data_IF_147105143709
#
_entry.id   IF_147105143709
#
_cell.length_a   1.000
_cell.length_b   1.000
_cell.length_c   1.000
_cell.angle_alpha   90.00
_cell.angle_beta   90.00
_cell.angle_gamma   90.00
#
_symmetry.space_group_name_H-M   'P 1'
#
loop_
_entity.id
_entity.type
_entity.pdbx_description
1 polymer ?
#
# COMPACT_ATOMS: atom_id res chain seq x y z
N UNK A 1 -4.02 -13.88 13.17
CA UNK A 1 -5.03 -12.44 12.74
C UNK A 1 -3.81 -11.38 12.19
N UNK A 2 -3.75 -10.73 11.43
CA UNK A 2 -2.67 -10.42 10.92
C UNK A 2 -3.55 -8.18 10.43
N UNK A 3 -2.38 -7.67 11.28
CA UNK A 3 -2.98 -6.14 11.76
C UNK A 3 -2.17 -5.27 10.51
N UNK A 4 -2.31 -4.33 9.73
CA UNK A 4 -2.14 -3.68 9.08
C UNK A 4 -2.40 -2.19 8.91
N UNK A 5 -1.48 -1.11 9.22
CA UNK A 5 -2.04 -0.02 9.61
C UNK A 5 -1.13 0.65 8.27
N UNK A 6 -2.30 1.74 7.32
CA UNK A 6 -1.63 2.63 6.46
C UNK A 6 -1.94 3.88 6.51
N UNK A 7 -1.09 4.85 5.87
CA UNK A 7 -0.77 5.95 6.34
C UNK A 7 -0.96 6.76 5.10
N UNK A 8 -1.65 8.08 4.76
CA UNK A 8 -1.55 8.35 3.41
C UNK A 8 -0.25 9.08 2.83
N UNK A 9 0.29 8.60 1.54
CA UNK A 9 1.55 8.81 0.91
C UNK A 9 1.20 10.05 -0.29
N UNK A 10 0.39 10.57 -0.25
CA UNK A 10 -0.41 11.47 -1.67
C UNK A 10 0.04 12.79 -1.08
N UNK A 11 1.51 12.78 -2.62
CA UNK A 11 2.09 14.48 -2.42
C UNK A 11 1.42 15.91 -2.51
N UNK A 12 0.29 15.44 -2.84
CA UNK A 12 -1.19 16.31 -3.34
C UNK A 12 -1.67 16.99 -2.03
N UNK A 13 -1.72 15.99 -0.73
CA UNK A 13 -2.20 15.98 0.54
C UNK A 13 -0.82 17.08 1.46
N UNK A 14 0.16 16.03 1.09
CA UNK A 14 1.50 16.63 1.58
C UNK A 14 1.66 18.45 1.11
N UNK A 15 1.58 18.69 -0.12
CA UNK A 15 1.82 19.96 -0.80
C UNK A 15 0.35 20.97 -0.15
N UNK A 16 -0.40 19.88 0.24
CA UNK A 16 -2.32 21.36 0.91
C UNK A 16 -1.83 21.38 2.15
N UNK A 17 -0.97 20.47 3.13
CA UNK A 17 -1.42 20.70 4.42
C UNK A 17 -0.08 20.98 4.79
N UNK A 18 1.13 21.27 3.87
CA UNK A 18 2.72 21.12 4.44
C UNK A 18 2.94 20.21 5.35
N UNK A 19 2.57 18.91 5.71
CA UNK A 19 2.71 18.10 6.69
C UNK A 19 1.89 17.37 6.16
N UNK A 20 1.86 15.80 7.36
CA UNK A 20 1.04 14.29 7.09
C UNK A 20 -0.08 14.84 6.98
N UNK A 21 -0.36 14.22 5.59
CA UNK A 21 -2.17 13.56 6.10
C UNK A 21 -2.51 12.85 6.98
N UNK A 22 -3.93 13.97 7.75
CA UNK A 22 -4.51 12.79 9.29
C UNK A 22 -5.10 11.49 8.93
N UNK A 23 -5.20 11.15 7.76
CA UNK A 23 -6.53 9.95 6.82
C UNK A 23 -5.43 9.28 7.32
N UNK A 24 -5.63 7.84 7.98
CA UNK A 24 -5.04 6.59 8.19
C UNK A 24 -6.16 5.52 7.79
N UNK A 25 -5.41 4.25 7.64
CA UNK A 25 -7.17 3.14 7.81
C UNK A 25 -5.85 2.15 8.23
N UNK A 26 -6.97 1.46 9.46
CA UNK A 26 -6.47 0.08 9.76
C UNK A 26 -7.38 -1.47 9.26
N UNK A 27 -6.50 -2.04 8.57
CA UNK A 27 -6.77 -3.15 8.07
C UNK A 27 -6.56 -4.40 8.94
N UNK A 28 -7.86 -5.14 9.42
CA UNK A 28 -7.74 -6.19 10.12
C UNK A 28 -8.35 -7.48 9.62
N UNK A 29 -7.04 -8.52 9.48
CA UNK A 29 -7.58 -9.92 8.52
C UNK A 29 -7.62 -11.07 9.51
N UNK A 30 -8.84 -11.92 9.33
CA UNK A 30 -8.66 -13.10 10.02
C UNK A 30 -8.53 -14.01 8.82
N UNK A 31 -6.70 -14.60 9.18
CA UNK A 31 -6.13 -15.55 8.57
C UNK A 31 -6.54 -17.13 8.29
N UNK A 32 -7.49 -17.28 9.01
CA UNK A 32 -8.59 -18.54 9.27
C UNK A 32 -9.39 -18.44 7.85
N UNK A 33 -10.44 -17.39 8.14
CA UNK A 33 -11.75 -17.14 6.97
C UNK A 33 -11.11 -16.54 6.31
N UNK A 34 -9.74 -16.09 6.03
CA UNK A 34 -9.65 -15.06 4.84
C UNK A 34 -10.50 -13.80 4.94
N UNK A 35 -11.24 -13.39 6.04
CA UNK A 35 -12.06 -12.05 5.95
C UNK A 35 -11.16 -11.10 6.30
N UNK A 36 -11.48 -9.91 6.30
CA UNK A 36 -10.97 -8.59 5.94
C UNK A 36 -11.86 -7.71 6.79
N UNK A 37 -11.68 -6.96 7.93
CA UNK A 37 -12.44 -5.78 8.28
C UNK A 37 -11.59 -4.57 7.95
N UNK A 38 -12.31 -3.31 7.16
CA UNK A 38 -11.42 -2.11 7.03
C UNK A 38 -11.89 -1.06 8.16
N UNK A 39 -11.38 -0.19 8.79
CA UNK A 39 -11.51 1.00 9.57
C UNK A 39 -10.84 2.20 9.22
N UNK A 40 -11.10 2.97 8.47
CA UNK A 40 -11.18 4.69 8.42
C UNK A 40 -11.26 5.24 9.58
N UNK A 41 -9.73 6.31 10.02
CA UNK A 41 -10.24 7.21 10.69
C UNK A 41 -9.52 8.89 9.83
N UNK A 42 -10.24 10.24 10.07
CA UNK A 42 -9.99 10.68 9.12
C UNK A 42 -10.79 10.91 7.43
N UNK A 43 -10.00 11.90 7.23
CA UNK A 43 -10.44 12.47 5.85
C UNK A 43 -9.14 12.60 4.83
N UNK A 44 -9.07 12.30 3.54
CA UNK A 44 -8.72 12.98 2.78
C UNK A 44 -8.87 14.36 2.59
N UNK A 45 -7.64 15.34 2.50
CA UNK A 45 -7.56 17.11 2.36
C UNK A 45 -8.22 17.25 1.00
N UNK A 46 -7.39 16.32 0.07
CA UNK A 46 -8.00 16.48 -1.62
C UNK A 46 -8.84 15.39 -1.89
N UNK A 47 -9.38 16.24 -2.98
CA UNK A 47 -9.88 14.60 -3.76
C UNK A 47 -9.37 14.02 -4.70
N UNK A 48 -7.81 14.05 -4.69
CA UNK A 48 -6.90 13.62 -5.96
C UNK A 48 -6.78 12.21 -5.70
N UNK A 49 -6.81 11.27 -6.42
CA UNK A 49 -6.81 9.95 -6.75
C UNK A 49 -5.57 9.40 -5.73
N UNK A 50 -5.51 8.47 -5.26
CA UNK A 50 -4.35 7.86 -4.36
C UNK A 50 -3.37 7.67 -5.39
N UNK A 51 -2.09 7.79 -5.06
CA UNK A 51 -0.61 7.49 -5.68
C UNK A 51 -1.07 6.52 -6.60
N UNK A 52 -0.47 5.99 -7.26
CA UNK A 52 -0.09 4.80 -8.80
C UNK A 52 0.50 4.32 -8.03
N UNK A 53 0.76 3.22 -7.42
CA UNK A 53 2.14 2.37 -7.14
C UNK A 53 2.70 2.16 -8.54
N UNK A 54 3.82 2.38 -7.86
CA UNK A 54 5.03 2.75 -9.51
C UNK A 54 5.09 1.11 -10.37
N UNK A 55 4.90 1.30 -11.68
CA UNK A 55 5.19 -0.18 -11.88
C UNK A 55 6.73 -0.65 -12.11
N UNK A 56 6.48 -1.80 -12.33
CA UNK A 56 7.65 -2.27 -12.45
C UNK A 56 8.45 -2.34 -13.91
N UNK A 57 9.77 -1.58 -14.08
CA UNK A 57 9.85 -1.56 -15.41
C UNK A 57 10.41 -2.61 -16.13
N UNK A 58 10.50 -3.00 -17.61
CA UNK A 58 10.96 -3.68 -18.12
C UNK A 58 11.54 -4.92 -17.63
N UNK A 59 13.24 -3.99 -17.14
CA UNK A 59 14.01 -4.83 -16.53
C UNK A 59 14.02 -5.75 -15.32
N UNK A 60 13.01 -5.00 -14.71
CA UNK A 60 13.10 -6.03 -13.33
C UNK A 60 11.86 -6.47 -13.69
N UNK A 61 11.26 -6.42 -14.65
CA UNK A 61 10.04 -7.51 -14.95
C UNK A 61 10.83 -8.90 -15.60
N UNK A 62 11.96 -8.59 -16.63
CA UNK A 62 13.09 -9.31 -17.48
C UNK A 62 14.00 -10.04 -15.81
N UNK A 63 14.20 -9.78 -15.01
CA UNK A 63 14.91 -10.23 -13.87
C UNK A 63 13.50 -10.89 -12.76
N UNK A 64 12.68 -10.61 -12.89
CA UNK A 64 11.90 -11.62 -11.29
C UNK A 64 11.26 -12.82 -12.28
N UNK A 65 11.43 -12.68 -13.64
CA UNK A 65 10.64 -14.13 -14.56
C UNK A 65 11.33 -15.21 -14.62
N UNK A 66 12.75 -15.51 -14.62
CA UNK A 66 13.41 -16.74 -14.14
C UNK A 66 13.25 -17.03 -12.37
N UNK A 67 12.99 -15.82 -11.35
CA UNK A 67 13.10 -15.92 -10.16
C UNK A 67 12.04 -16.95 -9.88
N UNK A 68 10.48 -16.88 -10.99
CA UNK A 68 9.24 -17.70 -10.55
C UNK A 68 9.18 -18.87 -10.41
N UNK A 69 10.20 -19.47 -11.38
CA UNK A 69 10.44 -21.26 -10.81
C UNK A 69 11.13 -21.22 -9.84
N UNK A 70 11.76 -20.63 -9.24
CA UNK A 70 12.44 -21.06 -8.29
C UNK A 70 11.86 -21.16 -6.48
N UNK A 71 10.45 -20.80 -6.85
CA UNK A 71 9.25 -20.48 -5.76
C UNK A 71 10.15 -19.46 -4.83
N UNK A 72 11.22 -18.92 -5.30
CA UNK A 72 11.13 -17.47 -3.77
C UNK A 72 10.13 -16.47 -3.66
N UNK A 73 9.78 -16.73 -2.43
CA UNK A 73 8.50 -15.14 -2.48
C UNK A 73 10.09 -14.07 -2.17
N UNK A 74 9.39 -13.22 -3.02
CA UNK A 74 10.36 -11.55 -3.54
C UNK A 74 10.39 -10.93 -1.82
N UNK A 75 11.43 -10.71 -1.05
CA UNK A 75 11.47 -10.11 0.32
C UNK A 75 11.05 -8.65 -0.15
N UNK A 76 10.30 -8.26 0.56
CA UNK A 76 9.92 -6.42 0.61
C UNK A 76 11.05 -6.20 1.62
N UNK A 77 11.99 -5.39 0.99
CA UNK A 77 13.16 -4.28 1.97
C UNK A 77 12.24 -3.20 1.49
#
# INVERSE_FOLDING_TARGET
>A
MRYRVLQCASGTCKAFIGDKCGWRQKVLTCEKNELSDIYQHGRHLTDVASPRKPKLTREMKAYAEPLKSLRMKPNRI
#
